data_IF_220550008114
#
_entry.id   IF_220550008114
#
_cell.length_a   1.000
_cell.length_b   1.000
_cell.length_c   1.000
_cell.angle_alpha   90.00
_cell.angle_beta   90.00
_cell.angle_gamma   90.00
#
_symmetry.space_group_name_H-M   'P 1'
#
loop_
_entity.id
_entity.type
_entity.pdbx_description
1 polymer ?
#
# COMPACT_ATOMS: atom_id res chain seq x y z
N UNK A 1 -6.96 7.69 6.49
CA UNK A 1 -5.47 6.49 6.76
C UNK A 1 -6.06 5.33 5.81
N UNK A 2 -4.77 5.30 5.11
CA UNK A 2 -4.67 3.91 4.23
C UNK A 2 -3.32 3.05 4.55
N UNK A 3 -3.10 2.13 4.01
CA UNK A 3 -2.13 0.99 4.14
C UNK A 3 -1.14 0.71 2.63
N UNK A 4 0.09 0.39 2.83
CA UNK A 4 1.25 0.66 2.06
C UNK A 4 1.74 -0.92 2.28
N UNK A 5 2.68 -1.65 1.29
CA UNK A 5 3.26 -2.23 1.31
C UNK A 5 4.71 -2.23 0.40
N UNK A 6 6.00 -2.62 0.97
CA UNK A 6 7.24 -2.72 -0.12
C UNK A 6 7.20 -3.79 -0.49
N UNK A 7 7.11 -3.53 -2.11
CA UNK A 7 7.25 -4.63 -3.11
C UNK A 7 7.69 -6.45 -2.36
N UNK A 8 9.10 -6.11 -1.60
CA UNK A 8 10.09 -7.11 -1.48
C UNK A 8 9.66 -7.69 -0.34
N UNK A 9 8.69 -6.88 0.74
CA UNK A 9 8.23 -7.51 1.96
C UNK A 9 7.07 -8.20 1.64
N UNK A 10 6.41 -7.86 0.36
CA UNK A 10 4.81 -8.46 -0.13
C UNK A 10 5.76 -9.98 -0.72
N UNK A 11 6.97 -9.97 -1.40
CA UNK A 11 7.50 -11.11 -2.02
C UNK A 11 8.04 -11.87 -0.91
N UNK A 12 8.83 -11.39 0.46
CA UNK A 12 8.83 -12.16 1.26
C UNK A 12 7.47 -12.95 2.16
N UNK A 13 6.30 -12.39 2.04
CA UNK A 13 5.39 -12.68 2.84
C UNK A 13 4.96 -13.83 1.63
N UNK A 14 4.84 -14.03 0.02
CA UNK A 14 4.41 -14.85 -0.62
C UNK A 14 5.39 -16.22 -0.70
N UNK A 15 6.43 -16.13 -0.68
CA UNK A 15 7.84 -17.26 0.00
C UNK A 15 7.45 -18.08 0.89
N UNK A 16 7.05 -16.92 1.84
CA UNK A 16 6.50 -17.83 3.54
C UNK A 16 5.31 -18.94 3.08
N UNK A 17 4.07 -18.07 2.64
CA UNK A 17 3.07 -18.73 2.43
C UNK A 17 3.28 -19.85 1.77
N UNK A 18 4.00 -20.29 0.61
CA UNK A 18 4.74 -21.11 -0.35
C UNK A 18 5.09 -22.24 0.14
N UNK A 19 6.11 -21.86 1.26
CA UNK A 19 6.78 -22.81 1.53
C UNK A 19 6.03 -24.15 2.71
N UNK A 20 4.80 -23.11 3.47
CA UNK A 20 4.37 -24.11 4.31
C UNK A 20 3.25 -24.18 3.50
N UNK A 21 2.80 -23.83 2.23
CA UNK A 21 1.51 -24.58 1.14
C UNK A 21 2.35 -25.92 1.23
N UNK A 22 3.46 -26.10 0.76
CA UNK A 22 3.85 -26.96 0.05
C UNK A 22 4.53 -28.25 1.07
N UNK A 23 4.53 -27.67 2.42
CA UNK A 23 4.46 -29.24 3.29
C UNK A 23 3.84 -30.33 3.21
N UNK A 24 4.16 -31.38 3.75
CA UNK A 24 3.47 -32.35 3.79
C UNK A 24 2.01 -32.43 4.27
N UNK A 25 2.29 -31.64 5.78
CA UNK A 25 1.33 -31.41 6.66
C UNK A 25 0.75 -30.02 6.79
N UNK A 26 -0.55 -29.39 6.18
CA UNK A 26 -0.35 -28.01 6.04
C UNK A 26 -0.61 -27.11 7.59
N UNK A 27 0.00 -26.18 7.61
CA UNK A 27 0.59 -25.62 8.59
C UNK A 27 -0.20 -23.93 8.81
N UNK A 28 -0.46 -24.45 7.46
CA UNK A 28 -1.63 -22.61 7.46
C UNK A 28 -3.35 -22.77 7.08
N UNK A 29 -3.62 -21.84 7.49
CA UNK A 29 -5.54 -21.85 6.62
C UNK A 29 -5.20 -21.80 5.53
N UNK A 30 -6.46 -21.94 4.55
CA UNK A 30 -6.67 -21.33 3.44
C UNK A 30 -8.31 -21.55 3.44
N UNK A 31 -8.77 -21.18 2.36
CA UNK A 31 -9.99 -20.56 1.66
C UNK A 31 -10.67 -19.61 2.54
N UNK A 32 -11.73 -19.48 3.28
CA UNK A 32 -11.89 -17.67 4.21
C UNK A 32 -10.94 -17.83 5.38
N UNK A 33 -10.65 -18.97 5.33
CA UNK A 33 -9.25 -18.51 6.58
C UNK A 33 -7.91 -18.51 6.41
N UNK A 34 -7.74 -18.61 4.63
CA UNK A 34 -6.57 -18.33 3.94
C UNK A 34 -6.05 -16.65 3.53
N UNK A 35 -6.61 -15.65 4.20
CA UNK A 35 -6.27 -14.09 3.99
C UNK A 35 -5.03 -13.95 4.46
N UNK A 36 -3.98 -13.65 4.09
CA UNK A 36 -2.54 -13.49 4.52
C UNK A 36 -2.57 -11.85 4.09
N UNK A 37 -2.58 -10.64 4.58
CA UNK A 37 -2.47 -9.29 4.12
C UNK A 37 -1.31 -9.02 4.25
N UNK A 38 -0.63 -8.35 2.85
CA UNK A 38 0.46 -7.91 3.08
C UNK A 38 0.41 -6.21 3.09
N UNK A 39 0.25 -5.74 4.50
CA UNK A 39 -0.34 -4.28 5.09
C UNK A 39 0.66 -3.97 5.83
N UNK A 40 0.96 -3.02 5.88
CA UNK A 40 2.27 -2.18 6.69
C UNK A 40 2.14 -0.85 7.14
N UNK A 41 1.86 -0.77 8.25
CA UNK A 41 1.12 0.86 9.36
C UNK A 41 0.00 1.19 8.47
N UNK A 42 -0.09 2.63 9.12
CA UNK A 42 -1.57 3.25 8.51
C UNK A 42 -0.71 4.34 7.64
N UNK A 43 -1.05 5.58 7.03
CA UNK A 43 -0.59 6.94 6.71
C UNK A 43 -1.39 7.60 5.96
N UNK A 44 -1.73 8.95 5.66
CA UNK A 44 -2.57 9.61 5.75
C UNK A 44 -2.17 9.80 3.92
N UNK A 45 -2.91 10.04 2.80
CA UNK A 45 -2.82 10.37 1.34
C UNK A 45 -2.25 12.12 1.43
N UNK A 46 -2.52 12.82 2.44
CA UNK A 46 -1.86 14.00 2.56
C UNK A 46 -0.32 14.09 3.16
N UNK A 47 -0.14 13.30 3.97
CA UNK A 47 1.67 13.12 4.98
C UNK A 47 2.28 12.23 3.46
N UNK A 48 1.79 11.27 2.92
CA UNK A 48 2.68 10.97 1.72
C UNK A 48 3.03 11.27 0.69
N UNK A 49 1.91 11.83 0.18
CA UNK A 49 2.32 12.94 -1.13
C UNK A 49 3.21 13.85 -0.57
N UNK A 50 3.18 14.64 0.75
CA UNK A 50 4.31 15.49 0.81
C UNK A 50 5.45 14.69 1.13
N UNK A 51 5.67 13.67 1.75
CA UNK A 51 6.71 12.62 1.88
C UNK A 51 7.35 12.13 0.69
N UNK A 52 6.95 12.23 -0.45
CA UNK A 52 7.42 11.94 -1.73
C UNK A 52 7.87 13.50 -2.41
N UNK A 53 6.78 14.19 -2.41
CA UNK A 53 6.73 15.58 -2.93
C UNK A 53 8.03 16.18 -2.69
N UNK A 54 8.48 16.40 -1.34
CA UNK A 54 9.69 17.04 -0.75
C UNK A 54 10.79 16.68 -1.48
N UNK A 55 11.18 15.06 -1.61
CA UNK A 55 12.36 15.05 -2.07
C UNK A 55 12.65 15.04 -3.34
N UNK A 56 11.57 14.85 -4.36
CA UNK A 56 11.56 15.09 -5.84
C UNK A 56 11.47 16.59 -6.03
N UNK A 57 11.43 17.62 -5.30
CA UNK A 57 11.90 19.07 -5.40
C UNK A 57 13.18 19.50 -5.18
N UNK A 58 13.85 18.85 -4.10
CA UNK A 58 14.82 19.14 -3.43
C UNK A 58 15.88 18.49 -4.43
N UNK A 59 15.62 17.33 -5.62
CA UNK A 59 16.30 16.66 -6.44
C UNK A 59 16.48 17.23 -7.56
N UNK A 60 15.64 18.29 -7.81
CA UNK A 60 15.04 18.34 -9.13
C UNK A 60 14.36 17.43 -10.20
N UNK A 61 13.56 16.29 -9.59
CA UNK A 61 13.36 15.19 -10.19
C UNK A 61 11.49 15.55 -10.90
N UNK A 62 11.27 16.48 -10.52
CA UNK A 62 9.70 17.08 -10.82
C UNK A 62 9.63 17.72 -12.07
N UNK A 63 8.28 18.28 -12.47
CA UNK A 63 7.85 19.09 -13.50
C UNK A 63 8.12 21.45 -13.22
N UNK A 64 9.07 21.23 -12.41
CA UNK A 64 9.14 22.31 -11.94
C UNK A 64 8.29 23.48 -11.18
N UNK A 65 7.63 22.21 -10.32
CA UNK A 65 7.01 23.04 -9.34
C UNK A 65 8.29 23.33 -7.80
N UNK A 66 8.02 24.31 -7.19
CA UNK A 66 8.48 24.47 -6.20
C UNK A 66 7.86 24.67 -4.71
N UNK A 67 6.65 24.16 -4.78
CA UNK A 67 5.66 23.75 -4.15
C UNK A 67 5.26 22.55 -3.69
N UNK A 68 5.37 22.00 -2.41
CA UNK A 68 5.43 20.31 -2.02
C UNK A 68 3.84 20.36 -1.54
N UNK A 69 2.84 21.54 -1.41
CA UNK A 69 1.37 21.49 -1.03
C UNK A 69 0.64 20.86 -2.21
N UNK A 70 0.32 20.00 -1.68
CA UNK A 70 -0.80 18.79 -2.37
C UNK A 70 -2.24 20.16 -2.58
N UNK A 71 -2.68 19.99 -4.22
CA UNK A 71 -3.76 20.50 -4.57
C UNK A 71 -5.02 19.33 -5.10
N UNK A 72 -5.95 20.06 -4.51
CA UNK A 72 -7.30 18.99 -4.75
C UNK A 72 -7.62 19.12 -6.22
N UNK A 73 -7.65 17.57 -6.57
CA UNK A 73 -8.47 17.69 -8.36
C UNK A 73 -9.64 18.70 -8.52
N UNK A 74 -9.70 19.65 -9.35
CA UNK A 74 -11.30 20.11 -10.41
C UNK A 74 -12.12 19.10 -10.81
N UNK A 75 -13.78 19.27 -10.65
CA UNK A 75 -14.37 18.54 -10.59
C UNK A 75 -14.03 17.61 -12.62
N UNK A 76 -13.82 18.93 -13.40
CA UNK A 76 -13.24 18.28 -14.78
C UNK A 76 -12.58 17.25 -15.22
N UNK A 77 -11.10 17.72 -13.96
CA UNK A 77 -9.80 16.44 -14.11
C UNK A 77 -10.70 14.92 -13.41
N UNK A 78 -11.48 15.45 -12.45
CA UNK A 78 -12.24 14.34 -11.61
C UNK A 78 -12.82 13.76 -12.76
N UNK A 79 -13.57 14.12 -13.89
CA UNK A 79 -14.96 13.50 -14.82
C UNK A 79 -13.90 12.58 -15.61
N UNK A 80 -12.88 13.65 -15.98
CA UNK A 80 -11.70 13.70 -17.66
C UNK A 80 -10.73 11.82 -16.91
N UNK A 81 -10.17 12.00 -15.75
CA UNK A 81 -9.55 11.20 -15.54
C UNK A 81 -9.66 10.27 -14.54
N UNK A 82 -11.09 9.72 -13.64
CA UNK A 82 -11.10 8.70 -13.14
C UNK A 82 -12.68 8.49 -13.04
N UNK A 83 -13.50 9.16 -14.25
CA UNK A 83 -14.85 9.45 -14.50
C UNK A 83 -15.50 9.91 -13.78
N UNK A 84 -15.41 11.10 -12.84
CA UNK A 84 -16.10 11.40 -11.86
C UNK A 84 -16.39 10.52 -10.35
N UNK A 85 -15.18 9.56 -10.41
CA UNK A 85 -15.08 8.79 -9.14
C UNK A 85 -14.14 9.42 -8.22
N UNK A 86 -14.59 9.63 -6.99
CA UNK A 86 -13.31 9.57 -5.98
C UNK A 86 -13.28 8.55 -5.19
N UNK A 87 -13.51 7.07 -5.53
CA UNK A 87 -12.64 5.86 -5.04
C UNK A 87 -11.35 5.81 -4.36
N UNK A 88 -10.79 6.37 -5.54
CA UNK A 88 -9.56 6.03 -5.15
C UNK A 88 -8.62 7.34 -4.19
N UNK A 89 -9.70 7.91 -4.16
CA UNK A 89 -8.86 8.92 -3.00
C UNK A 89 -9.69 8.66 -1.41
N UNK A 90 -10.29 7.53 -1.45
CA UNK A 90 -10.68 6.94 -0.10
C UNK A 90 -9.76 6.19 0.65
N UNK A 91 -10.28 5.81 2.02
CA UNK A 91 -9.08 5.68 2.39
C UNK A 91 -9.44 3.70 2.69
N UNK A 92 -8.60 2.64 2.22
CA UNK A 92 -8.38 1.47 2.58
C UNK A 92 -7.58 1.01 3.78
N UNK A 93 -8.23 0.42 4.90
CA UNK A 93 -7.48 -0.08 5.96
C UNK A 93 -7.58 -1.58 6.02
N UNK A 94 -6.90 -1.94 6.65
CA UNK A 94 -6.68 -3.43 7.24
C UNK A 94 -5.53 -3.91 8.19
N UNK A 95 -5.83 -5.04 8.31
CA UNK A 95 -4.64 -5.62 9.39
C UNK A 95 -3.97 -6.68 9.06
N UNK A 96 -2.59 -6.74 9.41
CA UNK A 96 -1.57 -8.22 8.95
C UNK A 96 -1.12 -9.06 9.85
N UNK A 97 -2.72 -9.40 10.70
CA UNK A 97 -2.74 -10.33 12.08
C UNK A 97 -2.28 -11.87 11.61
N UNK A 98 -2.94 -12.32 9.96
CA UNK A 98 -2.15 -13.72 9.97
C UNK A 98 -0.99 -13.72 9.37
N UNK A 99 -0.61 -12.94 8.56
CA UNK A 99 0.59 -12.54 8.01
C UNK A 99 1.68 -12.74 8.86
N UNK A 100 1.38 -11.82 9.94
CA UNK A 100 2.41 -11.56 11.24
C UNK A 100 2.57 -12.74 11.83
N UNK A 101 1.24 -13.65 12.15
CA UNK A 101 1.17 -14.97 12.75
C UNK A 101 2.31 -15.85 11.98
N UNK A 102 2.30 -16.45 11.04
CA UNK A 102 3.20 -17.30 9.97
C UNK A 102 4.41 -16.90 10.10
N UNK A 103 4.70 -15.95 10.75
CA UNK A 103 6.27 -15.43 10.88
C UNK A 103 6.55 -14.58 10.04
N UNK A 104 5.67 -13.62 9.03
CA UNK A 104 6.28 -12.62 8.23
C UNK A 104 7.13 -11.08 9.48
N UNK A 105 7.72 -11.12 8.99
CA UNK A 105 8.46 -9.66 10.09
C UNK A 105 8.87 -8.76 7.99
N UNK A 106 7.53 -7.55 7.48
CA UNK A 106 7.76 -6.40 7.27
C UNK A 106 8.79 -5.64 7.57
N UNK A 107 9.97 -4.84 6.77
CA UNK A 107 10.69 -4.03 7.08
C UNK A 107 10.50 -2.59 7.51
#
# INVERSE_FOLDING_TARGET
MDNSCVVSDLANLYKLIYAQATLQFLLISHGKEGFYLGILGEFDFHDATLAIGRPMIQHHLGTGTSDSEPTTFAHEKMNRYYGGSYAMGTNSRGVSKRAKSIGWVPK
#
